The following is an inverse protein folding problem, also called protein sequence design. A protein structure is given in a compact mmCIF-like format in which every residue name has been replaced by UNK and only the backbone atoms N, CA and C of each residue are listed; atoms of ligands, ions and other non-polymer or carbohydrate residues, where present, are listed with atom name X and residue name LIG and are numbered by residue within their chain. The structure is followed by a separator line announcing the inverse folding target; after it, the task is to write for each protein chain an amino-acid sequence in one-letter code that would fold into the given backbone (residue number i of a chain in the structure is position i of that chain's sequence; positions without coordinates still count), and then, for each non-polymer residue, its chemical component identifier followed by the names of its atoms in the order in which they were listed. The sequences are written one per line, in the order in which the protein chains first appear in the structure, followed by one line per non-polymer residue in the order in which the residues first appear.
data_IF_602964290381
#
_entry.id   IF_602964290381
#
_cell.length_a   1.000
_cell.length_b   1.000
_cell.length_c   1.000
_cell.angle_alpha   90.00
_cell.angle_beta   90.00
_cell.angle_gamma   90.00
#
_symmetry.space_group_name_H-M   'P 1'
#
loop_
_entity.id
_entity.type
_entity.pdbx_description
1 polymer ?
#
# COMPACT_ATOMS: atom_id res chain seq x y z
N UNK A 1 7.84 -15.52 -4.15
CA UNK A 1 7.33 -14.32 -4.32
C UNK A 1 6.80 -13.99 -3.02
N UNK A 2 7.06 -12.43 -2.52
CA UNK A 2 6.56 -11.95 -1.62
C UNK A 2 5.15 -11.19 -1.50
N UNK A 3 4.85 -10.64 -0.58
CA UNK A 3 3.27 -9.63 -0.50
C UNK A 3 3.74 -8.52 0.07
N UNK A 4 3.09 -7.33 -0.09
CA UNK A 4 3.26 -6.48 0.44
C UNK A 4 2.35 -5.38 0.60
N UNK A 5 2.48 -4.54 1.47
CA UNK A 5 0.71 -3.66 1.54
C UNK A 5 1.51 -2.10 1.37
N UNK A 6 1.23 -1.58 0.11
CA UNK A 6 1.35 -0.47 -0.05
C UNK A 6 -0.05 0.29 0.71
N UNK A 7 0.52 1.19 1.41
CA UNK A 7 -0.37 2.35 2.27
C UNK A 7 -0.01 4.20 1.45
N UNK A 8 -0.68 4.64 1.55
CA UNK A 8 -0.13 6.09 1.16
C UNK A 8 -1.48 7.36 1.62
N UNK A 9 -1.04 8.71 1.78
CA UNK A 9 -1.37 9.51 2.39
C UNK A 9 -0.91 10.63 1.24
N UNK A 10 -1.61 11.08 0.23
CA UNK A 10 -1.29 12.02 -0.74
C UNK A 10 -2.53 13.09 -0.32
N UNK A 11 -1.99 14.69 -0.27
CA UNK A 11 -2.71 15.40 0.29
C UNK A 11 -3.57 16.36 -1.08
N UNK A 12 -2.98 16.20 -2.30
CA UNK A 12 -4.11 16.71 -3.58
C UNK A 12 -4.80 15.52 -4.80
N UNK A 13 -6.17 15.98 -4.62
CA UNK A 13 -6.52 15.05 -5.08
C UNK A 13 -6.39 14.41 -6.55
N UNK A 14 -5.57 15.53 -7.69
CA UNK A 14 -5.25 15.30 -8.94
C UNK A 14 -3.75 14.00 -8.63
N UNK A 15 -2.96 14.12 -7.29
CA UNK A 15 -2.09 13.25 -7.40
C UNK A 15 -2.54 12.02 -6.76
N UNK A 16 -3.74 11.82 -5.88
CA UNK A 16 -3.72 10.89 -5.11
C UNK A 16 -4.76 10.06 -6.04
N UNK A 17 -5.02 10.78 -7.62
CA UNK A 17 -6.26 10.22 -8.42
C UNK A 17 -5.02 9.09 -9.51
N UNK A 18 -3.76 10.10 -9.57
CA UNK A 18 -2.61 9.18 -10.31
C UNK A 18 -1.95 8.37 -9.75
N UNK A 19 -1.40 8.33 -8.32
CA UNK A 19 -1.40 7.17 -7.60
C UNK A 19 -2.36 5.98 -8.05
N UNK A 20 -3.35 6.26 -7.47
CA UNK A 20 -4.67 4.86 -7.50
C UNK A 20 -4.56 4.69 -8.98
N UNK A 21 -4.92 4.93 -10.07
CA UNK A 21 -4.79 4.74 -11.41
C UNK A 21 -3.57 3.89 -11.84
N UNK A 22 -2.22 4.23 -10.89
CA UNK A 22 -0.75 3.39 -11.73
C UNK A 22 -0.77 2.33 -10.79
N UNK A 23 -1.19 2.34 -9.21
CA UNK A 23 -1.14 1.39 -8.25
C UNK A 23 -2.32 0.19 -8.38
N UNK A 24 -3.52 0.42 -9.41
CA UNK A 24 -4.93 -0.44 -9.87
C UNK A 24 -4.04 -1.40 -10.61
N UNK A 25 -3.70 -0.73 -11.42
CA UNK A 25 -3.04 -1.60 -12.76
C UNK A 25 -1.91 -2.60 -12.43
N UNK A 26 -1.01 -2.60 -11.28
CA UNK A 26 -0.17 -3.25 -10.85
C UNK A 26 -0.39 -4.02 -9.52
N UNK A 27 -1.28 -3.41 -8.50
CA UNK A 27 -1.47 -4.31 -7.36
C UNK A 27 -2.84 -4.31 -7.60
N UNK A 28 -2.93 -4.81 -5.55
CA UNK A 28 -4.67 -4.89 -5.82
C UNK A 28 -5.26 -4.50 -4.68
N UNK A 29 -6.63 -3.43 -5.00
CA UNK A 29 -6.98 -2.84 -3.82
C UNK A 29 -7.88 -3.83 -2.97
N UNK A 30 -7.32 -3.05 -1.59
CA UNK A 30 -7.77 -3.59 -0.38
C UNK A 30 -9.15 -2.98 0.59
N UNK A 31 -8.35 -1.65 0.13
CA UNK A 31 -9.06 -0.54 0.92
C UNK A 31 -8.96 0.56 0.23
N UNK A 32 -9.41 2.00 0.41
CA UNK A 32 -9.35 3.39 0.56
C UNK A 32 -7.90 3.31 0.98
N UNK A 33 -6.69 3.79 -0.12
CA UNK A 33 -5.18 4.10 0.07
C UNK A 33 -4.23 3.12 0.41
N UNK A 34 -5.26 1.76 0.24
CA UNK A 34 -4.34 0.51 0.35
C UNK A 34 -4.61 -0.44 -0.29
N UNK A 35 -3.18 -1.02 -1.17
CA UNK A 35 -3.45 -1.78 -1.52
C UNK A 35 -2.46 -2.91 -1.76
N UNK A 36 -2.54 -4.66 -2.51
CA UNK A 36 -1.60 -5.54 -1.66
C UNK A 36 -0.87 -5.70 -3.23
N UNK A 37 0.68 -5.46 -2.93
CA UNK A 37 1.58 -6.00 -3.92
C UNK A 37 2.15 -7.16 -3.68
N UNK A 38 2.38 -8.15 -5.29
CA UNK A 38 2.83 -9.53 -5.28
C UNK A 38 4.26 -9.80 -5.84
N UNK A 39 4.89 -10.01 -5.33
CA UNK A 39 6.17 -10.01 -6.14
C UNK A 39 7.42 -9.75 -5.37
N UNK A 40 8.88 -10.14 -6.37
CA UNK A 40 9.65 -9.81 -5.17
C UNK A 40 10.45 -8.73 -4.93
N UNK A 41 11.45 -8.16 -4.40
CA UNK A 41 11.92 -7.61 -3.95
C UNK A 41 12.27 -6.23 -4.83
N UNK A 42 12.90 -6.91 -6.35
CA UNK A 42 13.12 -5.88 -7.43
C UNK A 42 12.36 -5.34 -8.15
N UNK A 43 10.90 -6.32 -7.90
CA UNK A 43 9.63 -5.58 -8.30
C UNK A 43 8.93 -4.57 -7.50
N UNK A 44 9.31 -4.70 -6.37
CA UNK A 44 8.52 -3.87 -5.65
C UNK A 44 9.66 -2.42 -5.48
N UNK A 45 10.86 -2.39 -5.41
CA UNK A 45 11.68 -1.57 -6.08
C UNK A 45 11.26 -0.29 -7.55
N UNK A 46 10.95 -1.28 -8.28
CA UNK A 46 10.48 -0.68 -9.22
C UNK A 46 8.91 0.00 -9.51
N UNK A 47 7.99 -0.65 -8.98
CA UNK A 47 7.04 -0.53 -8.11
C UNK A 47 7.12 1.01 -7.83
N UNK A 48 7.92 1.54 -6.86
CA UNK A 48 8.11 2.69 -6.13
C UNK A 48 8.86 3.45 -6.63
N UNK A 49 9.56 3.45 -7.53
CA UNK A 49 10.37 4.07 -8.84
C UNK A 49 9.48 4.83 -9.51
N UNK A 50 8.44 4.03 -10.05
CA UNK A 50 7.01 4.54 -10.74
C UNK A 50 6.41 5.23 -9.84
N UNK A 51 6.49 5.30 -9.01
CA UNK A 51 5.49 6.48 -7.64
C UNK A 51 6.00 7.32 -7.68
N UNK A 52 7.49 7.36 -7.69
CA UNK A 52 8.11 8.61 -7.02
C UNK A 52 7.85 9.71 -7.98
N UNK A 53 7.45 9.80 -8.88
CA UNK A 53 7.76 10.78 -9.54
C UNK A 53 5.82 11.34 -9.71
N UNK A 54 5.36 10.88 -9.15
CA UNK A 54 3.34 10.94 -9.08
C UNK A 54 2.87 11.65 -7.62
N UNK A 55 4.15 11.46 -7.11
CA UNK A 55 3.86 12.13 -5.29
C UNK A 55 4.31 13.21 -4.75
N UNK A 56 4.70 14.36 -4.24
CA UNK A 56 5.34 15.36 -3.73
C UNK A 56 6.49 14.98 -2.24
N UNK A 57 6.96 14.70 -2.62
CA UNK A 57 8.24 14.22 -0.89
C UNK A 57 7.66 14.84 -0.01
N UNK A 58 7.23 15.99 0.36
CA UNK A 58 6.93 17.14 1.54
C UNK A 58 5.47 16.78 1.78
N UNK A 59 4.48 16.86 0.86
CA UNK A 59 3.31 16.87 1.69
C UNK A 59 2.81 15.48 1.56
N UNK A 60 3.04 14.67 0.62
CA UNK A 60 2.62 12.90 0.34
C UNK A 60 3.11 11.70 0.92
N UNK A 61 2.75 11.00 1.69
CA UNK A 61 3.42 9.93 2.52
C UNK A 61 2.95 8.89 1.78
N UNK A 62 4.09 7.54 1.17
CA UNK A 62 3.67 6.10 0.96
C UNK A 62 4.97 5.44 1.54
N UNK A 63 3.64 4.26 2.03
CA UNK A 63 5.12 3.26 2.38
C UNK A 63 4.36 1.90 2.22
N UNK A 64 5.53 1.05 2.11
CA UNK A 64 5.22 -0.65 1.61
C UNK A 64 5.93 -1.32 2.78
N UNK A 65 5.01 -1.93 3.28
CA UNK A 65 5.03 -2.97 4.33
C UNK A 65 5.08 -4.97 4.05
N UNK A 66 6.74 -5.56 4.11
CA UNK A 66 6.27 -6.82 3.85
C UNK A 66 5.76 -7.41 4.42
N UNK A 67 4.52 -8.57 4.47
CA UNK A 67 3.99 -9.39 4.91
C UNK A 67 4.46 -10.62 5.11
N UNK A 68 4.15 -11.51 6.49
CA UNK A 68 4.47 -12.93 6.63
C UNK A 68 3.67 -13.65 5.76
N UNK A 69 4.07 -14.84 4.70
CA UNK A 69 3.46 -16.03 4.19
C UNK A 69 2.42 -16.21 4.60
N UNK A 70 2.44 -16.73 5.91
CA UNK A 70 1.03 -17.17 6.73
C UNK A 70 0.56 -16.28 7.93
N UNK A 71 -0.83 -17.05 8.27
CA UNK A 71 -1.64 -15.87 9.11
C UNK A 71 -1.98 -14.49 8.52
N UNK A 72 -1.86 -14.47 7.08
CA UNK A 72 -2.01 -12.85 6.68
C UNK A 72 -3.69 -12.47 7.46
N UNK A 73 -3.94 -12.87 6.79
CA UNK A 73 -5.71 -12.69 7.15
C UNK A 73 -5.84 -12.66 8.61
N UNK A 74 -5.51 -13.50 9.37
CA UNK A 74 -5.85 -13.24 10.57
C UNK A 74 -4.77 -12.13 11.24
N UNK A 75 -3.59 -12.23 10.70
CA UNK A 75 -3.25 -10.21 11.28
C UNK A 75 -3.54 -9.36 10.81
N UNK A 76 -4.31 -9.52 10.08
CA UNK A 76 -4.46 -8.06 9.33
C UNK A 76 -5.97 -7.72 9.79
N UNK A 77 -6.89 -8.43 10.39
CA UNK A 77 -8.05 -8.84 10.99
C UNK A 77 -7.48 -8.32 12.49
N UNK A 78 -6.44 -8.37 13.03
CA UNK A 78 -6.12 -7.92 14.38
C UNK A 78 -4.96 -6.61 14.63
N UNK A 79 -4.91 -6.46 13.43
CA UNK A 79 -4.18 -5.01 13.50
C UNK A 79 -3.08 -5.06 13.64
N UNK A 80 -2.14 -6.28 13.38
CA UNK A 80 -0.49 -6.83 13.82
C UNK A 80 0.10 -5.95 13.03
N UNK A 81 0.35 -5.10 12.20
CA UNK A 81 0.65 -4.18 11.47
C UNK A 81 2.07 -3.52 11.90
N UNK A 82 2.93 -3.38 11.48
CA UNK A 82 3.69 -2.34 11.78
C UNK A 82 3.09 -1.11 12.19
N UNK A 83 3.68 -0.39 13.00
CA UNK A 83 3.75 1.13 13.36
C UNK A 83 3.73 1.92 12.16
N UNK A 84 2.34 2.70 12.40
CA UNK A 84 1.84 4.02 11.00
C UNK A 84 1.26 3.45 10.12
N UNK A 85 1.33 2.09 9.74
CA UNK A 85 -0.35 2.25 9.10
C UNK A 85 -1.70 1.99 10.07
N UNK A 86 -2.59 2.69 9.03
CA UNK A 86 -3.76 3.47 9.75
C UNK A 86 -4.76 2.06 8.86
N UNK A 87 -5.21 1.55 9.97
CA UNK A 87 -6.45 0.26 9.93
C UNK A 87 -7.95 1.26 10.10
N UNK A 88 -8.13 2.24 10.64
CA UNK A 88 -9.58 2.33 11.06
C UNK A 88 -10.56 2.40 10.19
N UNK A 89 -9.68 2.36 8.82
CA UNK A 89 -11.14 2.40 7.49
C UNK A 89 -11.31 1.15 7.08
N UNK A 90 -10.57 0.00 7.77
CA UNK A 90 -10.60 -1.41 7.31
C UNK A 90 -12.11 -1.76 7.68
N UNK A 91 -12.56 -3.06 7.23
CA UNK A 91 -13.67 -3.65 7.75
C UNK A 91 -13.68 -4.46 9.28
N UNK A 92 -14.19 -4.75 9.42
CA UNK A 92 -13.84 -5.44 10.89
C UNK A 92 -13.68 -6.98 10.60
N UNK A 93 -14.69 -7.22 9.91
CA UNK A 93 -14.20 -8.88 9.20
C UNK A 93 -13.05 -9.20 8.44
N UNK A 94 -11.99 -8.63 8.35
CA UNK A 94 -10.78 -8.58 7.96
C UNK A 94 -10.04 -9.82 8.53
#
# INVERSE_FOLDING_TARGET
MSEYVICYDIAHPKRLSRVFRYLKKRAFPLQYSVFLFVGDERQLERLLEGLQPLIDGKEDDLRAYPLPRRGLKARLGRACLPEGIQWSGLPAAW
#
